data_IF_808756746104
#
_entry.id   IF_808756746104
#
_cell.length_a   1.000
_cell.length_b   1.000
_cell.length_c   1.000
_cell.angle_alpha   90.00
_cell.angle_beta   90.00
_cell.angle_gamma   90.00
#
_symmetry.space_group_name_H-M   'P 1'
#
loop_
_entity.id
_entity.type
_entity.pdbx_description
1 polymer ?
#
# COMPACT_ATOMS: atom_id res chain seq x y z
N UNK A 1 2.68 0.59 28.11
CA UNK A 1 1.48 0.14 27.67
C UNK A 1 1.39 -1.00 26.71
N UNK A 2 0.47 -2.19 27.01
CA UNK A 2 0.74 -3.00 26.29
C UNK A 2 0.10 -2.96 24.40
N UNK A 3 0.89 -2.31 23.57
CA UNK A 3 0.13 -2.55 22.52
C UNK A 3 0.35 -4.10 22.03
N UNK A 4 -1.47 -4.45 21.92
CA UNK A 4 -1.54 -5.94 21.02
C UNK A 4 -0.17 -6.50 20.55
N UNK A 5 0.39 -7.49 21.27
CA UNK A 5 1.54 -8.34 20.56
C UNK A 5 1.21 -8.74 19.27
N UNK A 6 -0.05 -8.75 18.87
CA UNK A 6 -0.32 -9.19 17.11
C UNK A 6 -0.04 -8.46 16.00
N UNK A 7 0.48 -7.04 16.11
CA UNK A 7 0.47 -5.94 14.63
C UNK A 7 1.82 -6.23 15.24
N UNK A 8 2.39 -6.04 13.62
CA UNK A 8 3.58 -5.60 13.02
C UNK A 8 3.35 -5.30 11.89
N UNK A 9 3.87 -4.09 11.90
CA UNK A 9 4.07 -3.38 10.07
C UNK A 9 5.55 -3.34 9.85
N UNK A 10 6.06 -3.70 8.40
CA UNK A 10 7.29 -3.82 8.05
C UNK A 10 7.12 -2.53 6.50
N UNK A 11 7.98 -1.48 6.49
CA UNK A 11 7.61 -0.76 5.28
C UNK A 11 8.99 -0.99 4.39
N UNK A 12 7.95 -1.72 3.49
CA UNK A 12 9.01 -2.31 1.96
C UNK A 12 9.66 -0.73 1.55
N UNK A 13 8.78 -0.04 1.41
CA UNK A 13 8.98 1.51 0.69
C UNK A 13 8.33 2.08 1.43
N UNK A 14 9.50 3.56 1.06
CA UNK A 14 7.99 4.84 1.51
C UNK A 14 8.59 6.10 0.58
N UNK A 15 9.00 6.02 -0.25
CA UNK A 15 9.41 6.38 -1.39
C UNK A 15 8.38 7.06 -2.70
N UNK A 16 7.83 7.96 -3.00
CA UNK A 16 7.19 8.77 -3.94
C UNK A 16 6.85 7.35 -5.27
N UNK A 17 6.43 7.59 -6.58
CA UNK A 17 6.35 7.20 -7.58
C UNK A 17 7.66 7.22 -8.90
N UNK A 18 8.66 8.01 -7.85
CA UNK A 18 9.94 7.82 -8.67
C UNK A 18 10.73 7.01 -8.05
N UNK A 19 10.70 6.98 -6.75
CA UNK A 19 11.24 6.58 -5.71
C UNK A 19 12.31 7.78 -5.49
N UNK A 20 13.59 7.37 -4.15
CA UNK A 20 14.65 8.29 -3.80
C UNK A 20 15.62 7.70 -3.86
N UNK A 21 17.06 7.89 -5.00
CA UNK A 21 16.67 9.08 -5.50
C UNK A 21 16.10 8.85 -6.62
N UNK A 22 15.48 9.97 -7.37
CA UNK A 22 15.18 9.67 -8.79
C UNK A 22 15.66 9.85 -9.84
N UNK A 23 15.41 9.44 -10.99
CA UNK A 23 16.38 9.25 -12.33
C UNK A 23 16.61 10.74 -12.74
N UNK A 24 18.38 11.28 -12.78
CA UNK A 24 18.31 12.60 -13.44
C UNK A 24 18.22 13.49 -12.12
N UNK A 25 18.13 13.21 -10.79
CA UNK A 25 17.86 14.20 -10.12
C UNK A 25 19.25 14.53 -9.52
N UNK A 26 19.55 15.64 -8.89
CA UNK A 26 20.71 16.52 -8.39
C UNK A 26 20.74 17.05 -7.13
N UNK A 27 19.63 16.76 -6.44
CA UNK A 27 19.44 17.76 -5.45
C UNK A 27 20.23 16.57 -3.91
N UNK A 28 20.00 17.93 -2.92
CA UNK A 28 20.81 17.16 -1.78
C UNK A 28 20.24 16.00 -1.19
N UNK A 29 19.33 15.43 -1.19
CA UNK A 29 18.88 14.10 -0.74
C UNK A 29 19.29 13.09 -2.25
N UNK A 30 19.07 13.26 -2.99
CA UNK A 30 19.60 12.07 -4.45
C UNK A 30 20.92 11.92 -4.38
N UNK A 31 21.63 13.06 -4.14
CA UNK A 31 22.97 12.97 -3.92
C UNK A 31 23.66 12.36 -2.34
N UNK A 32 22.44 12.16 -1.85
CA UNK A 32 23.23 11.97 -0.17
C UNK A 32 23.63 10.33 -0.18
N UNK A 33 24.52 10.09 0.35
CA UNK A 33 25.21 8.71 1.15
C UNK A 33 24.61 8.18 2.06
N UNK A 34 23.27 8.74 2.70
CA UNK A 34 22.42 7.81 3.99
C UNK A 34 21.71 7.50 3.38
N UNK A 35 21.88 5.90 3.89
CA UNK A 35 20.98 4.65 3.59
C UNK A 35 19.64 5.35 3.82
N UNK A 36 18.69 6.42 4.33
CA UNK A 36 17.89 6.79 4.81
C UNK A 36 16.85 7.76 3.85
N UNK A 37 18.20 7.69 3.03
CA UNK A 37 17.55 8.77 1.93
C UNK A 37 17.50 8.07 0.62
N UNK A 38 17.50 6.28 0.34
CA UNK A 38 17.66 5.59 -0.48
C UNK A 38 15.88 4.85 -0.10
N UNK A 39 15.01 4.93 -0.73
CA UNK A 39 13.46 4.86 -0.32
C UNK A 39 13.16 4.41 -1.94
N UNK A 40 12.56 3.24 -1.62
CA UNK A 40 11.60 2.16 -2.74
C UNK A 40 10.72 3.16 -2.76
N UNK A 41 9.76 2.25 -3.78
CA UNK A 41 8.45 3.15 -3.55
C UNK A 41 7.63 2.75 -2.77
N UNK A 42 6.56 2.92 -2.46
CA UNK A 42 5.73 2.62 -1.20
C UNK A 42 4.61 1.61 -1.09
N UNK A 43 5.21 0.80 -0.62
CA UNK A 43 4.60 -0.63 0.26
C UNK A 43 4.76 -1.40 1.25
N UNK A 44 4.06 -2.01 2.25
CA UNK A 44 4.22 -2.45 3.41
C UNK A 44 3.81 -3.83 2.96
N UNK A 45 4.60 -4.93 4.57
CA UNK A 45 3.77 -5.97 5.10
C UNK A 45 3.30 -5.79 6.24
N UNK A 46 2.18 -5.77 6.50
CA UNK A 46 1.03 -5.89 7.77
C UNK A 46 1.25 -7.51 8.62
N UNK A 47 1.63 -7.33 9.40
CA UNK A 47 1.67 -9.33 10.24
C UNK A 47 0.49 -8.80 11.53
N UNK A 48 -0.93 -9.22 11.23
CA UNK A 48 -2.00 -9.19 12.47
C UNK A 48 -2.69 -10.60 12.34
N UNK A 49 -2.84 -11.18 13.61
CA UNK A 49 -3.28 -12.59 13.46
C UNK A 49 -2.83 -13.79 13.10
N UNK A 50 -1.74 -13.45 12.63
CA UNK A 50 -0.90 -14.72 12.13
C UNK A 50 -0.67 -14.50 10.53
N UNK A 51 -1.30 -13.46 9.76
CA UNK A 51 -1.37 -13.09 8.88
C UNK A 51 -1.12 -12.51 8.31
N UNK A 52 0.25 -12.60 6.70
CA UNK A 52 1.04 -11.60 6.37
C UNK A 52 0.29 -11.01 5.23
N UNK A 53 -0.16 -9.54 5.06
CA UNK A 53 -1.16 -9.27 4.17
C UNK A 53 0.09 -7.51 3.67
N UNK A 54 0.08 -7.96 2.46
CA UNK A 54 0.86 -6.96 1.86
C UNK A 54 0.02 -5.44 1.31
N UNK A 55 0.57 -4.40 1.58
CA UNK A 55 0.19 -3.45 0.83
C UNK A 55 0.43 -3.07 -0.47
N UNK A 56 0.14 -2.89 -1.83
CA UNK A 56 0.60 -2.60 -2.76
C UNK A 56 1.80 -3.00 -3.35
N UNK A 57 1.98 -3.43 -4.45
CA UNK A 57 2.76 -4.14 -5.67
C UNK A 57 3.74 -4.14 -6.23
N UNK A 58 4.71 -2.80 -6.33
CA UNK A 58 5.11 -1.68 -7.23
C UNK A 58 6.28 -2.58 -7.95
N UNK A 59 7.08 -1.96 -8.92
CA UNK A 59 7.65 -2.49 -9.27
C UNK A 59 9.62 -2.79 -8.93
N UNK A 60 9.28 -2.39 -7.38
CA UNK A 60 10.55 -2.89 -6.40
C UNK A 60 10.26 -3.78 -5.74
N UNK A 61 9.07 -4.52 -6.14
CA UNK A 61 8.62 -5.75 -5.55
C UNK A 61 9.83 -6.58 -5.03
N UNK A 62 10.25 -6.97 -6.15
CA UNK A 62 11.09 -8.68 -5.85
C UNK A 62 12.47 -7.77 -5.26
N UNK A 63 13.03 -6.80 -5.17
CA UNK A 63 14.19 -5.61 -4.13
C UNK A 63 13.70 -5.96 -2.79
N UNK A 64 12.19 -5.60 -2.47
CA UNK A 64 11.60 -5.32 -1.23
C UNK A 64 11.87 -6.93 -0.66
N UNK A 65 11.02 -7.38 -1.38
CA UNK A 65 10.92 -8.70 -0.23
C UNK A 65 11.98 -9.59 -0.13
N UNK A 66 12.81 -9.56 -1.11
CA UNK A 66 13.95 -10.18 -1.07
C UNK A 66 15.16 -9.48 0.27
N UNK A 67 14.48 -8.29 0.69
CA UNK A 67 15.44 -7.64 1.86
C UNK A 67 14.31 -7.66 3.19
N UNK A 68 12.74 -8.11 2.90
CA UNK A 68 11.88 -8.18 3.97
C UNK A 68 12.74 -9.43 5.02
N UNK A 69 12.11 -9.48 5.97
CA UNK A 69 11.96 -10.45 6.98
C UNK A 69 10.73 -11.55 6.52
N UNK A 70 10.23 -11.74 5.61
CA UNK A 70 9.05 -12.42 5.39
C UNK A 70 8.96 -13.66 3.76
N UNK A 71 9.17 -14.94 4.10
CA UNK A 71 9.39 -16.17 3.62
C UNK A 71 7.57 -15.94 3.30
N UNK A 72 6.21 -15.55 3.60
CA UNK A 72 5.46 -16.02 3.75
C UNK A 72 4.56 -14.69 3.23
N UNK A 73 3.32 -14.71 1.98
CA UNK A 73 2.58 -13.75 1.87
C UNK A 73 0.61 -14.33 1.56
N UNK A 74 0.17 -13.86 2.49
CA UNK A 74 -1.08 -14.19 2.33
C UNK A 74 -2.26 -13.57 1.44
N UNK A 75 -1.85 -12.34 1.44
CA UNK A 75 -2.75 -11.74 0.29
C UNK A 75 -2.12 -10.34 -0.10
N UNK A 76 -2.39 -9.43 -1.12
CA UNK A 76 -2.28 -8.77 -1.29
C UNK A 76 -3.81 -7.61 -1.41
N UNK A 77 -3.20 -6.62 -0.69
CA UNK A 77 -4.55 -5.11 -0.97
C UNK A 77 -4.24 -4.01 -2.05
N UNK A 78 -4.73 -4.34 -2.77
CA UNK A 78 -4.02 -2.83 -3.62
C UNK A 78 -5.11 -1.42 -3.24
N UNK A 79 -4.21 -0.82 -3.27
CA UNK A 79 -4.65 1.01 -3.24
C UNK A 79 -5.42 1.24 -4.34
N UNK A 80 -4.27 0.86 -5.55
CA UNK A 80 -4.96 1.97 -7.25
C UNK A 80 -4.24 1.39 -8.00
N UNK A 81 -4.29 1.95 -9.31
CA UNK A 81 -3.73 0.98 -10.24
C UNK A 81 -2.57 1.42 -10.83
N UNK A 82 -1.82 2.64 -10.32
CA UNK A 82 -0.88 3.14 -10.80
C UNK A 82 0.11 2.23 -10.86
N UNK A 83 1.07 2.43 -11.81
CA UNK A 83 2.19 1.77 -11.67
C UNK A 83 3.17 1.30 -10.81
N UNK A 84 3.49 2.31 -9.97
CA UNK A 84 4.19 2.56 -8.82
C UNK A 84 3.48 1.49 -7.50
N UNK A 85 2.34 1.16 -7.72
CA UNK A 85 1.17 0.49 -6.82
C UNK A 85 1.38 -0.95 -7.46
N UNK A 86 0.87 -1.66 -8.88
CA UNK A 86 0.85 -2.85 -9.16
C UNK A 86 1.82 -3.71 -10.28
N UNK A 87 3.19 -2.65 -10.81
CA UNK A 87 3.85 -3.06 -11.75
C UNK A 87 4.94 -4.64 -11.16
N UNK A 88 4.75 -4.66 -10.07
CA UNK A 88 5.77 -6.12 -9.50
C UNK A 88 4.54 -6.93 -9.44
N UNK A 89 3.18 -7.61 -9.67
CA UNK A 89 2.32 -8.40 -9.63
C UNK A 89 2.93 -9.79 -9.90
N UNK A 90 3.30 -9.43 -11.30
CA UNK A 90 3.72 -10.65 -12.03
C UNK A 90 4.82 -11.53 -11.23
N UNK A 91 5.89 -10.53 -9.74
CA UNK A 91 6.84 -11.30 -9.05
C UNK A 91 6.00 -12.15 -8.06
N UNK A 92 4.62 -12.01 -7.85
CA UNK A 92 3.69 -12.61 -6.61
C UNK A 92 4.07 -14.37 -7.51
N UNK A 93 4.47 -14.61 -8.46
CA UNK A 93 4.28 -15.85 -8.68
C UNK A 93 5.08 -17.18 -8.09
N UNK A 94 6.33 -16.88 -7.10
CA UNK A 94 6.52 -18.03 -5.72
C UNK A 94 5.64 -18.17 -4.88
N UNK A 95 4.78 -17.06 -4.88
CA UNK A 95 3.75 -17.06 -3.62
C UNK A 95 2.06 -17.46 -4.14
N UNK A 96 2.50 -17.79 -5.37
CA UNK A 96 1.11 -18.50 -5.93
C UNK A 96 1.40 -20.47 -6.47
N UNK A 97 2.92 -20.77 -6.30
CA UNK A 97 2.88 -22.37 -6.69
C UNK A 97 2.11 -23.23 -6.28
N UNK A 98 1.60 -23.43 -5.03
CA UNK A 98 0.37 -24.30 -4.14
C UNK A 98 -0.21 -23.88 -3.94
N UNK A 99 -1.02 -22.86 -4.22
CA UNK A 99 -2.43 -22.09 -3.88
C UNK A 99 -2.11 -21.11 -5.40
N UNK A 100 -3.94 -20.72 -4.82
CA UNK A 100 -4.62 -19.16 -5.63
C UNK A 100 -3.92 -18.00 -5.02
N UNK A 101 -3.50 -17.05 -5.22
CA UNK A 101 -2.97 -16.16 -4.53
C UNK A 101 -3.97 -14.92 -4.90
N UNK A 102 -4.64 -14.65 -3.47
CA UNK A 102 -5.49 -13.63 -3.72
C UNK A 102 -5.19 -11.99 -3.39
N UNK A 103 -5.75 -11.32 -4.02
CA UNK A 103 -5.62 -9.72 -4.88
C UNK A 103 -6.97 -9.41 -4.38
N UNK A 104 -7.00 -8.09 -3.50
CA UNK A 104 -8.25 -7.50 -2.94
C UNK A 104 -7.60 -6.07 -3.53
N UNK A 105 -8.89 -5.52 -4.80
CA UNK A 105 -9.27 -4.29 -4.90
C UNK A 105 -10.32 -4.09 -5.13
N UNK A 106 -10.60 -2.77 -5.60
CA UNK A 106 -11.91 -2.35 -6.21
C UNK A 106 -11.93 -2.63 -7.64
N UNK A 107 -13.37 -3.10 -8.07
CA UNK A 107 -13.73 -3.69 -9.24
C UNK A 107 -13.07 -2.92 -10.62
N UNK A 108 -12.89 -1.73 -10.37
CA UNK A 108 -12.25 -1.14 -11.74
C UNK A 108 -10.48 -1.48 -11.71
N UNK A 109 -10.07 -1.64 -10.55
CA UNK A 109 -8.72 -1.75 -10.49
C UNK A 109 -8.37 -3.08 -10.84
N UNK A 110 -9.39 -4.34 -10.06
CA UNK A 110 -8.93 -5.60 -10.81
C UNK A 110 -9.52 -5.79 -12.47
N UNK A 111 -10.24 -5.12 -12.63
CA UNK A 111 -11.00 -4.77 -14.41
C UNK A 111 -9.23 -4.42 -15.10
N UNK A 112 -9.01 -3.61 -14.38
CA UNK A 112 -7.38 -2.83 -15.56
C UNK A 112 -6.20 -3.89 -15.37
N UNK A 113 -5.87 -4.67 -14.45
CA UNK A 113 -5.02 -5.72 -14.04
C UNK A 113 -5.65 -6.88 -14.99
N UNK A 114 -6.73 -7.04 -15.14
CA UNK A 114 -6.97 -8.04 -16.48
C UNK A 114 -6.53 -7.62 -17.29
N UNK A 115 -6.54 -6.29 -17.85
CA UNK A 115 -6.15 -5.68 -19.05
C UNK A 115 -4.56 -5.60 -19.11
N UNK A 116 -3.50 -5.23 -18.21
CA UNK A 116 -2.19 -5.14 -18.43
C UNK A 116 -1.68 -6.48 -17.87
N UNK A 117 -2.35 -7.79 -17.37
CA UNK A 117 -1.36 -9.02 -17.39
C UNK A 117 -2.48 -9.44 -18.12
N UNK A 118 -2.39 -10.01 -19.35
CA UNK A 118 -3.87 -10.91 -19.50
C UNK A 118 -3.39 -12.29 -19.93
N UNK A 119 -2.08 -12.46 -19.96
CA UNK A 119 -1.84 -13.97 -19.64
C UNK A 119 -2.00 -14.22 -18.34
N UNK A 120 -1.99 -13.76 -17.40
CA UNK A 120 -2.22 -14.52 -16.01
C UNK A 120 -3.94 -14.80 -15.91
N UNK A 121 -4.64 -13.97 -16.93
CA UNK A 121 -5.91 -14.63 -16.64
C UNK A 121 -7.04 -14.86 -18.08
N UNK A 122 -6.32 -15.60 -18.68
CA UNK A 122 -6.43 -16.88 -19.63
C UNK A 122 -7.33 -17.88 -19.09
N UNK A 123 -7.91 -18.23 -20.06
CA UNK A 123 -8.68 -19.47 -19.53
C UNK A 123 -7.41 -21.03 -19.70
N UNK A 124 -6.57 -20.82 -20.50
CA UNK A 124 -5.54 -21.77 -20.48
C UNK A 124 -4.12 -20.95 -20.55
N UNK A 125 -3.91 -20.74 -19.04
CA UNK A 125 -2.83 -19.72 -18.80
C UNK A 125 -1.38 -21.04 -19.45
N UNK A 126 -0.64 -20.50 -19.36
CA UNK A 126 0.86 -21.76 -19.39
C UNK A 126 1.93 -21.99 -18.48
N UNK A 127 2.21 -23.13 -17.91
CA UNK A 127 3.03 -23.70 -16.82
C UNK A 127 4.29 -22.32 -16.49
N UNK A 128 3.98 -21.90 -15.26
CA UNK A 128 5.04 -20.69 -14.59
C UNK A 128 4.29 -19.12 -14.69
N UNK A 129 3.06 -19.23 -15.03
CA UNK A 129 2.48 -17.88 -14.81
C UNK A 129 2.05 -17.85 -13.25
N UNK A 130 2.02 -16.57 -12.73
CA UNK A 130 1.49 -16.12 -11.39
C UNK A 130 -0.26 -16.81 -11.11
N UNK A 131 -0.68 -17.79 -10.45
CA UNK A 131 -2.33 -18.25 -10.38
C UNK A 131 -2.78 -16.79 -9.35
N UNK A 132 -3.89 -15.93 -10.04
CA UNK A 132 -4.10 -15.04 -8.90
C UNK A 132 -5.55 -14.87 -8.92
N UNK A 133 -6.29 -14.78 -7.89
CA UNK A 133 -7.67 -14.39 -7.83
C UNK A 133 -7.94 -13.30 -7.64
N UNK A 134 -8.62 -12.16 -8.24
CA UNK A 134 -9.48 -10.89 -8.09
C UNK A 134 -10.68 -10.56 -7.83
N UNK A 135 -9.57 -10.34 -6.18
CA UNK A 135 -11.44 -10.40 -5.57
C UNK A 135 -11.63 -8.82 -5.49
N UNK A 136 -13.14 -8.76 -5.87
CA UNK A 136 -13.99 -7.32 -6.02
C UNK A 136 -14.34 -6.85 -4.41
N UNK A 137 -13.49 -5.83 -3.81
CA UNK A 137 -14.21 -5.20 -2.98
C UNK A 137 -14.69 -3.72 -2.76
N UNK A 138 -15.74 -3.77 -2.36
CA UNK A 138 -16.57 -2.55 -2.30
C UNK A 138 -16.15 -1.42 -0.99
N UNK A 139 -17.09 -0.41 -0.70
CA UNK A 139 -16.71 0.21 1.10
C UNK A 139 -16.71 -0.42 2.23
N UNK A 140 -17.72 -1.78 2.40
CA UNK A 140 -17.59 -2.37 3.26
C UNK A 140 -16.82 -3.19 3.96
N UNK A 141 -16.51 -3.54 5.11
CA UNK A 141 -15.23 -4.09 5.68
C UNK A 141 -15.45 -5.63 4.94
N UNK A 142 -14.17 -6.71 5.03
CA UNK A 142 -14.34 -7.98 4.55
C UNK A 142 -13.01 -8.66 5.11
N UNK A 143 -13.22 -9.91 4.68
CA UNK A 143 -12.51 -11.07 5.66
C UNK A 143 -10.91 -11.21 4.47
N UNK A 144 -9.93 -11.06 5.15
CA UNK A 144 -8.64 -11.67 4.98
C UNK A 144 -8.14 -13.03 5.64
N UNK A 145 -8.80 -14.37 5.37
CA UNK A 145 -8.26 -14.70 6.31
C UNK A 145 -9.32 -15.05 7.21
N UNK A 146 -8.78 -14.35 8.77
CA UNK A 146 -9.49 -14.45 9.87
C UNK A 146 -9.58 -12.85 10.51
N UNK A 147 -8.76 -11.84 9.20
CA UNK A 147 -8.27 -10.88 9.57
C UNK A 147 -9.56 -9.45 8.50
N UNK A 148 -10.36 -9.06 9.82
CA UNK A 148 -11.25 -7.95 8.85
C UNK A 148 -10.57 -6.80 8.54
N UNK A 149 -10.81 -6.63 7.26
CA UNK A 149 -10.13 -5.46 6.57
C UNK A 149 -11.30 -4.28 6.47
N UNK A 150 -11.32 -2.66 6.60
CA UNK A 150 -12.21 -1.90 6.17
C UNK A 150 -11.88 -0.79 5.38
N UNK A 151 -12.31 -1.05 4.28
CA UNK A 151 -12.00 0.17 3.00
C UNK A 151 -11.57 1.30 3.65
N UNK A 152 -11.02 2.30 3.84
CA UNK A 152 -10.92 3.92 3.75
C UNK A 152 -10.91 4.32 2.43
N UNK A 153 -11.54 4.52 1.94
CA UNK A 153 -12.20 5.33 0.18
C UNK A 153 -11.67 7.17 0.77
N UNK A 154 -10.40 7.44 -0.40
CA UNK A 154 -9.99 8.46 -0.21
C UNK A 154 -9.56 8.94 -1.34
N UNK A 155 -9.37 10.49 -2.12
CA UNK A 155 -9.51 10.61 -3.48
C UNK A 155 -7.55 11.04 -3.48
N UNK A 156 -7.27 10.55 -4.53
CA UNK A 156 -6.12 10.77 -5.55
C UNK A 156 -6.27 11.98 -6.46
N UNK A 157 -6.28 13.09 -6.68
CA UNK A 157 -7.11 13.97 -7.37
C UNK A 157 -8.52 13.55 -7.70
N UNK A 158 -8.85 13.32 -8.86
CA UNK A 158 -10.16 12.89 -9.49
C UNK A 158 -10.20 11.53 -8.83
N UNK A 159 -9.29 10.24 -8.84
CA UNK A 159 -9.04 9.03 -8.68
C UNK A 159 -9.87 8.97 -7.19
N UNK A 160 -10.92 8.04 -7.07
CA UNK A 160 -11.28 7.67 -5.96
C UNK A 160 -10.44 5.90 -5.57
N UNK A 161 -9.56 6.16 -4.84
CA UNK A 161 -8.69 5.18 -4.16
C UNK A 161 -8.92 4.25 -3.04
N UNK A 162 -8.43 3.48 -2.46
CA UNK A 162 -8.55 2.75 -0.87
C UNK A 162 -7.09 3.07 -0.19
N UNK A 163 -7.52 3.85 0.90
CA UNK A 163 -6.65 3.12 2.38
C UNK A 163 -7.06 2.18 3.10
N UNK A 164 -6.70 1.58 3.95
CA UNK A 164 -7.09 0.25 4.34
C UNK A 164 -7.11 0.54 6.19
N UNK A 165 -7.73 0.09 6.74
CA UNK A 165 -7.87 -0.13 8.28
C UNK A 165 -7.89 -1.91 8.53
N UNK A 166 -7.02 -1.88 9.17
CA UNK A 166 -6.34 -3.53 9.65
C UNK A 166 -6.22 -3.65 11.19
N UNK A 167 -7.42 -4.07 12.09
CA UNK A 167 -7.24 -3.84 13.54
C UNK A 167 -7.04 -2.39 13.97
N UNK A 168 -5.74 -2.29 14.39
CA UNK A 168 -5.41 -0.66 15.59
C UNK A 168 -4.57 -0.14 14.24
N UNK A 169 -4.32 -0.45 13.03
CA UNK A 169 -3.66 0.16 12.23
C UNK A 169 -4.30 1.01 10.89
N UNK A 170 -4.06 2.63 10.48
CA UNK A 170 -4.90 2.73 9.40
C UNK A 170 -3.53 2.91 8.48
N UNK A 171 -3.43 2.05 7.36
CA UNK A 171 -3.05 2.82 6.21
C UNK A 171 -3.34 3.61 4.97
N UNK A 172 -2.68 4.55 4.18
CA UNK A 172 -3.45 5.67 3.75
C UNK A 172 -2.56 5.90 3.11
N UNK A 173 -2.48 5.74 1.55
CA UNK A 173 -0.92 6.16 0.79
C UNK A 173 -1.71 7.14 -0.52
N UNK A 174 -1.18 7.99 -1.01
CA UNK A 174 -1.22 8.77 -2.08
C UNK A 174 -2.65 9.77 -2.44
N UNK A 175 -2.90 9.55 -1.26
CA UNK A 175 -4.18 10.82 -0.62
C UNK A 175 -3.68 12.81 -1.09
N UNK A 176 -4.84 13.11 -1.35
CA UNK A 176 -5.06 14.48 -1.49
C UNK A 176 -6.11 14.88 -0.88
N UNK A 177 -6.87 14.22 -0.51
CA UNK A 177 -8.43 14.23 0.54
C UNK A 177 -8.85 13.43 1.18
N UNK A 178 -9.14 13.31 2.34
CA UNK A 178 -10.12 12.33 2.97
C UNK A 178 -11.60 13.18 3.27
N UNK A 179 -12.52 12.67 3.27
CA UNK A 179 -13.85 13.08 3.99
C UNK A 179 -14.27 12.86 5.59
N UNK A 180 -14.60 13.79 6.00
CA UNK A 180 -15.18 13.82 7.11
C UNK A 180 -15.45 12.75 7.95
N UNK A 181 -16.44 11.56 7.03
CA UNK A 181 -17.10 10.77 7.27
C UNK A 181 -16.28 9.79 7.84
N UNK A 182 -15.30 9.61 6.82
CA UNK A 182 -13.59 8.63 6.86
C UNK A 182 -12.70 9.37 8.25
N UNK A 183 -12.48 10.73 8.09
CA UNK A 183 -11.68 11.22 9.31
C UNK A 183 -12.27 10.52 10.81
N UNK A 184 -13.97 10.46 10.65
CA UNK A 184 -14.26 9.78 11.77
C UNK A 184 -14.56 8.54 12.45
N UNK A 185 -14.35 7.57 11.08
CA UNK A 185 -14.00 6.31 11.36
C UNK A 185 -12.80 6.21 11.88
N UNK A 186 -11.58 6.66 12.11
CA UNK A 186 -10.00 6.66 12.06
C UNK A 186 -9.60 7.32 13.47
N UNK A 187 -10.67 8.09 13.88
CA UNK A 187 -10.82 8.64 15.08
C UNK A 187 -9.82 8.13 16.39
N UNK A 188 -8.89 8.46 16.78
CA UNK A 188 -8.39 7.34 17.73
C UNK A 188 -7.82 6.22 17.85
N UNK A 189 -7.21 5.87 16.39
CA UNK A 189 -6.69 5.01 15.85
C UNK A 189 -5.22 5.03 16.42
N UNK A 190 -4.71 3.73 16.80
CA UNK A 190 -3.24 3.16 17.67
C UNK A 190 -2.18 4.04 16.85
N UNK A 191 -2.13 3.58 15.68
CA UNK A 191 -1.34 3.05 14.49
C UNK A 191 -2.24 3.68 13.24
N UNK A 192 -1.44 5.02 12.78
CA UNK A 192 -1.74 5.74 11.50
C UNK A 192 -0.44 6.11 10.16
N UNK A 193 -0.26 5.17 8.64
CA UNK A 193 0.15 5.36 8.29
C UNK A 193 -0.60 6.35 6.99
N UNK A 194 0.20 7.27 6.74
CA UNK A 194 -0.10 8.40 5.97
C UNK A 194 0.67 9.00 4.49
N UNK A 195 0.39 9.81 3.40
CA UNK A 195 1.49 9.82 2.84
C UNK A 195 1.68 11.42 3.21
N UNK A 196 2.76 11.87 3.07
CA UNK A 196 3.27 13.49 3.56
C UNK A 196 4.27 13.50 2.31
N UNK A 197 3.74 13.93 0.79
CA UNK A 197 4.76 13.94 -0.70
C UNK A 197 5.86 15.28 -0.05
N UNK A 198 5.80 16.28 0.48
CA UNK A 198 6.85 17.17 0.71
C UNK A 198 6.23 18.43 1.34
N UNK A 199 6.58 19.55 1.00
CA UNK A 199 6.35 20.84 1.99
C UNK A 199 5.28 21.38 0.91
N UNK A 200 5.96 21.52 -0.61
CA UNK A 200 5.68 22.05 -1.60
C UNK A 200 4.15 21.61 -1.92
N UNK A 201 3.09 22.66 -2.56
CA UNK A 201 1.89 21.67 -3.19
C UNK A 201 1.67 20.51 -4.11
N UNK A 202 0.96 19.86 -4.12
CA UNK A 202 0.55 18.85 -5.51
C UNK A 202 -0.74 18.67 -5.37
N UNK A 203 -1.31 18.59 -6.66
CA UNK A 203 -2.85 18.33 -7.10
C UNK A 203 -3.24 17.60 -6.60
N UNK A 204 -2.93 16.29 -6.30
CA UNK A 204 -2.91 14.61 -6.34
C UNK A 204 -2.30 14.48 -4.81
N UNK A 205 -1.45 15.28 -4.15
CA UNK A 205 -0.65 13.93 -3.05
C UNK A 205 -0.98 15.66 -1.45
N UNK A 206 -0.98 15.42 -0.33
CA UNK A 206 -1.17 16.14 0.42
C UNK A 206 0.33 16.33 0.43
N UNK A 207 0.16 17.32 0.82
CA UNK A 207 1.56 17.87 1.93
C UNK A 207 2.14 17.72 3.45
N UNK A 208 3.09 18.12 3.51
CA UNK A 208 3.29 17.48 4.73
C UNK A 208 2.80 18.46 5.89
N UNK A 209 2.09 19.96 5.47
CA UNK A 209 1.53 20.63 6.69
C UNK A 209 0.02 19.57 5.94
N UNK A 210 -0.42 19.46 5.63
CA UNK A 210 -2.31 19.03 5.42
C UNK A 210 -2.26 17.47 5.88
N UNK A 211 -1.10 16.84 5.83
CA UNK A 211 -0.89 15.26 6.30
C UNK A 211 -1.56 15.72 7.79
N UNK A 212 -0.34 16.66 8.17
CA UNK A 212 -0.54 17.03 9.90
C UNK A 212 -1.61 17.46 10.66
N UNK A 213 -2.24 18.30 9.06
CA UNK A 213 -3.87 18.39 10.25
C UNK A 213 -4.82 17.58 10.51
N UNK A 214 -4.58 16.15 9.33
CA UNK A 214 -5.53 15.12 9.13
C UNK A 214 -4.75 14.43 10.53
N UNK A 215 -3.77 14.53 10.28
CA UNK A 215 -3.20 13.84 11.48
C UNK A 215 -3.97 13.97 13.37
N UNK A 216 -4.24 15.60 13.07
CA UNK A 216 -4.70 16.48 14.23
C UNK A 216 -5.98 15.89 14.55
N UNK A 217 -6.89 15.50 13.18
CA UNK A 217 -8.22 15.18 13.56
C UNK A 217 -8.46 13.96 13.81
N UNK A 218 -7.69 13.10 13.14
CA UNK A 218 -8.00 11.70 12.97
C UNK A 218 -7.08 11.24 14.92
N UNK A 219 -6.48 12.36 15.51
CA UNK A 219 -5.34 11.81 17.07
C UNK A 219 -5.15 10.38 17.18
N UNK A 220 -3.65 9.97 16.30
CA UNK A 220 -3.61 8.60 16.34
C UNK A 220 -2.53 8.81 17.51
N UNK A 221 -2.11 7.47 18.33
CA UNK A 221 -1.29 7.54 19.31
C UNK A 221 0.47 7.48 18.58
N UNK A 222 0.22 6.57 17.21
CA UNK A 222 1.79 7.18 16.60
C UNK A 222 1.11 7.12 15.26
N UNK A 223 2.22 8.06 14.31
CA UNK A 223 1.95 7.82 12.92
C UNK A 223 3.44 8.21 12.34
N UNK A 224 3.04 7.66 11.13
CA UNK A 224 4.16 7.24 10.26
C UNK A 224 4.19 8.24 8.81
N UNK A 225 4.83 8.64 8.12
CA UNK A 225 5.25 9.57 7.04
C UNK A 225 5.22 8.26 5.99
N UNK A 226 4.95 8.23 5.09
CA UNK A 226 5.31 7.05 3.32
C UNK A 226 5.00 7.88 2.41
N UNK A 227 5.47 7.39 1.12
CA UNK A 227 5.04 8.54 0.17
C UNK A 227 5.98 9.44 -0.38
N UNK A 228 7.04 9.57 0.18
CA UNK A 228 7.66 11.19 0.25
C UNK A 228 8.09 11.13 -0.92
N UNK A 229 9.20 12.56 -1.27
CA UNK A 229 9.85 12.67 -2.45
C UNK A 229 11.29 13.39 -2.12
#
# INVERSE_FOLDING_TARGET
MNYNSELEIEFLGTGTSTGVPSIGCHCKVCRSKDKKDKRLRASAIVRYKGMNILIDCGPDFRQQILRASSDNLDALLLTHIHYDHVAGIDDLRPYSFNHIFPIYARPEVNQQLRTNLPYCFTKHPYPGVPRLDLVDIDNNPFMVGNVEVTPIPVMHDKLLINGYRIGPLAYITDCSYISPEEIEKLKGIPLLVINALRHRPHHSHMTVEQALEVVSQISPQVTYFTHMC
#
